data_IF_822016499867
#
_entry.id   IF_822016499867
#
_cell.length_a   1.000
_cell.length_b   1.000
_cell.length_c   1.000
_cell.angle_alpha   90.00
_cell.angle_beta   90.00
_cell.angle_gamma   90.00
#
_symmetry.space_group_name_H-M   'P 1'
#
loop_
_entity.id
_entity.type
_entity.pdbx_description
1 polymer ?
#
# COMPACT_ATOMS: atom_id res chain seq x y z
N UNK A 1 -1.44 12.88 9.77
CA UNK A 1 -0.87 11.16 10.24
C UNK A 1 0.73 10.94 10.45
N UNK A 2 1.25 10.71 11.27
CA UNK A 2 2.26 10.66 11.14
C UNK A 2 2.93 8.91 11.07
N UNK A 3 2.02 8.04 11.25
CA UNK A 3 2.16 6.63 10.26
C UNK A 3 2.51 6.72 8.87
N UNK A 4 1.37 7.79 8.65
CA UNK A 4 1.74 7.78 7.07
C UNK A 4 3.11 8.36 6.66
N UNK A 5 3.66 9.46 7.14
CA UNK A 5 4.75 10.40 6.79
C UNK A 5 5.62 9.03 6.79
N UNK A 6 5.96 8.52 8.01
CA UNK A 6 6.97 7.34 8.29
C UNK A 6 6.98 6.58 7.08
N UNK A 7 6.04 5.77 6.72
CA UNK A 7 5.38 4.89 5.77
C UNK A 7 6.08 5.87 4.33
N UNK A 8 5.90 6.81 3.61
CA UNK A 8 5.82 7.36 3.08
C UNK A 8 7.24 7.11 1.76
N UNK A 9 8.67 7.77 2.68
CA UNK A 9 9.52 6.88 2.22
C UNK A 9 9.90 5.78 1.62
N UNK A 10 9.20 5.03 3.00
CA UNK A 10 9.65 3.73 2.38
C UNK A 10 8.80 3.57 0.84
N UNK A 11 7.46 3.33 0.64
CA UNK A 11 6.87 3.41 -0.39
C UNK A 11 7.14 4.17 -1.64
N UNK A 12 7.94 4.85 -1.29
CA UNK A 12 8.42 5.52 -2.48
C UNK A 12 9.54 4.66 -3.14
N UNK A 13 10.38 4.19 -1.91
CA UNK A 13 11.93 3.69 -2.22
C UNK A 13 11.34 2.02 -3.10
N UNK A 14 11.21 1.82 -2.50
CA UNK A 14 10.25 0.28 -2.82
C UNK A 14 9.60 0.58 -4.48
N UNK A 15 8.76 1.26 -4.80
CA UNK A 15 8.11 1.76 -5.96
C UNK A 15 8.98 1.99 -7.18
N UNK A 16 10.42 2.35 -6.73
CA UNK A 16 11.20 2.85 -7.86
C UNK A 16 12.51 1.27 -8.03
N UNK A 17 12.08 0.69 -6.62
CA UNK A 17 12.87 -0.64 -7.33
C UNK A 17 11.73 -1.55 -8.11
N UNK A 18 10.67 -1.42 -7.85
CA UNK A 18 9.87 -2.27 -8.77
C UNK A 18 9.21 -1.63 -9.98
N UNK A 19 9.89 -0.64 -10.19
CA UNK A 19 9.18 0.25 -11.48
C UNK A 19 9.19 -0.74 -12.60
N UNK A 20 8.24 -0.71 -13.46
CA UNK A 20 7.80 -1.57 -14.78
C UNK A 20 7.42 -3.14 -14.23
N UNK A 21 7.33 -2.86 -13.25
CA UNK A 21 7.17 -4.41 -12.48
C UNK A 21 5.36 -4.52 -11.96
N UNK A 22 5.43 -3.90 -10.93
CA UNK A 22 4.10 -3.26 -10.50
C UNK A 22 3.93 -1.83 -10.24
N UNK A 23 2.63 -1.61 -10.41
CA UNK A 23 2.26 -0.38 -10.41
C UNK A 23 1.56 -0.06 -8.85
N UNK A 24 2.78 0.98 -8.13
CA UNK A 24 2.06 1.66 -7.15
C UNK A 24 1.31 2.92 -6.74
N UNK A 25 0.27 2.90 -6.18
CA UNK A 25 -0.84 3.98 -6.41
C UNK A 25 -1.06 4.36 -4.79
N UNK A 26 -1.29 5.67 -4.55
CA UNK A 26 -1.98 6.15 -3.10
C UNK A 26 -3.16 6.76 -3.15
N UNK A 27 -3.74 6.38 -2.07
CA UNK A 27 -5.60 6.87 -2.09
C UNK A 27 -5.41 8.10 -1.04
N UNK A 28 -6.01 9.06 -1.23
CA UNK A 28 -6.67 9.51 0.18
C UNK A 28 -7.64 9.57 0.65
N UNK A 29 -7.82 9.01 1.70
CA UNK A 29 -9.03 8.09 2.02
C UNK A 29 -9.83 9.95 2.69
N UNK A 30 -9.49 10.70 2.78
CA UNK A 30 -10.41 11.74 3.37
C UNK A 30 -11.28 12.65 2.09
N UNK A 31 -10.55 12.35 0.59
CA UNK A 31 -10.91 12.79 -0.50
C UNK A 31 -11.76 11.88 -0.89
N UNK A 32 -11.68 10.76 -0.54
CA UNK A 32 -12.04 9.09 -1.46
C UNK A 32 -12.94 8.38 -0.08
N UNK A 33 -13.75 8.78 0.71
CA UNK A 33 -14.69 8.20 1.88
C UNK A 33 -15.36 7.08 0.87
N UNK A 34 -16.22 7.24 -0.15
CA UNK A 34 -16.51 5.83 -0.28
C UNK A 34 -15.49 4.50 -0.69
N UNK A 35 -14.72 4.93 -1.08
CA UNK A 35 -13.88 3.83 -2.28
C UNK A 35 -13.14 3.12 -0.60
N UNK A 36 -12.40 4.32 0.41
CA UNK A 36 -12.27 3.84 1.57
C UNK A 36 -13.44 2.47 2.44
N UNK A 37 -14.61 3.25 2.34
CA UNK A 37 -15.33 2.32 2.88
C UNK A 37 -15.84 1.08 1.94
N UNK A 38 -15.44 1.05 1.12
CA UNK A 38 -15.34 -0.11 -0.18
C UNK A 38 -14.36 -1.28 0.45
N UNK A 39 -13.26 -0.73 0.61
CA UNK A 39 -12.08 -1.64 1.13
C UNK A 39 -12.07 -1.90 2.70
N UNK A 40 -12.78 -1.22 3.46
CA UNK A 40 -12.89 -1.66 4.70
C UNK A 40 -11.62 -0.42 5.64
N UNK A 41 -11.37 0.46 5.15
CA UNK A 41 -9.98 0.99 5.64
C UNK A 41 -11.04 1.47 6.93
N UNK A 42 -10.00 1.25 7.93
CA UNK A 42 -10.39 1.56 9.53
C UNK A 42 -9.72 2.17 9.95
N UNK A 43 -8.12 2.23 9.82
CA UNK A 43 -6.80 2.62 10.27
C UNK A 43 -5.97 2.86 9.39
N UNK A 44 -4.65 4.12 9.11
CA UNK A 44 -4.05 4.35 8.01
C UNK A 44 -2.73 4.41 9.17
N UNK A 45 -1.53 3.82 7.73
CA UNK A 45 -1.49 3.61 6.64
C UNK A 45 -2.10 1.82 6.42
N UNK A 46 -2.82 1.67 5.54
CA UNK A 46 -3.44 0.05 5.11
C UNK A 46 -3.17 0.27 3.31
N UNK A 47 -2.06 -0.70 3.37
CA UNK A 47 -1.51 -1.01 2.02
C UNK A 47 -2.70 -2.42 1.53
N UNK A 48 -3.51 -1.87 0.25
CA UNK A 48 -3.75 -3.31 -0.79
C UNK A 48 -3.01 -3.78 -1.33
N UNK A 49 -3.03 -4.73 -1.94
CA UNK A 49 -2.25 -6.24 -2.74
C UNK A 49 -3.33 -6.62 -3.58
N UNK A 50 -2.79 -6.22 -5.27
CA UNK A 50 -4.17 -6.62 -5.87
C UNK A 50 -3.29 -7.50 -7.05
N UNK A 51 -3.68 -8.45 -7.61
CA UNK A 51 -3.20 -8.98 -8.94
C UNK A 51 -4.68 -9.27 -9.59
N UNK A 52 -4.29 -8.95 -10.82
CA UNK A 52 -5.62 -8.94 -11.89
C UNK A 52 -6.82 -7.99 -11.64
N UNK A 53 -6.84 -7.13 -10.98
CA UNK A 53 -7.55 -6.73 -10.85
C UNK A 53 -8.32 -6.87 -9.33
N UNK A 54 -8.34 -7.67 -8.76
CA UNK A 54 -8.72 -8.64 -7.11
C UNK A 54 -7.51 -8.36 -6.51
N UNK A 55 -7.90 -8.12 -4.75
CA UNK A 55 -6.98 -7.76 -3.54
C UNK A 55 -6.71 -8.88 -3.62
N UNK A 56 -5.65 -9.40 -3.36
CA UNK A 56 -5.32 -10.92 -2.40
C UNK A 56 -5.09 -10.65 -1.14
N UNK A 57 -4.46 -9.31 -1.05
CA UNK A 57 -4.21 -9.15 0.74
C UNK A 57 -4.24 -7.92 1.20
N UNK A 58 -3.94 -7.75 2.38
CA UNK A 58 -3.61 -6.25 2.40
C UNK A 58 -2.88 -5.89 4.18
N UNK A 59 -2.69 -4.88 4.72
CA UNK A 59 -1.11 -5.02 5.71
C UNK A 59 -2.05 -3.59 6.30
N UNK A 60 -1.80 -3.04 7.56
CA UNK A 60 -2.28 -2.39 7.87
C UNK A 60 -0.97 -1.95 9.14
N UNK A 61 -0.60 -0.89 9.40
CA UNK A 61 0.15 0.02 9.71
C UNK A 61 1.35 0.16 9.21
N UNK A 62 3.01 0.64 9.61
CA UNK A 62 4.27 1.13 8.85
C UNK A 62 4.88 -0.43 9.07
N UNK A 63 5.26 -0.35 7.75
CA UNK A 63 6.27 -1.94 7.46
C UNK A 63 7.58 -1.36 7.26
N UNK A 64 8.31 -2.10 7.73
CA UNK A 64 9.88 -1.87 7.26
C UNK A 64 9.84 -2.28 6.15
N UNK A 65 10.79 -1.49 5.24
CA UNK A 65 11.45 -1.50 4.00
C UNK A 65 11.47 -3.17 3.27
N UNK A 66 11.85 -4.02 4.45
CA UNK A 66 12.28 -5.45 4.07
C UNK A 66 10.76 -6.63 3.99
N UNK A 67 9.86 -5.84 4.97
CA UNK A 67 8.33 -5.97 5.17
C UNK A 67 7.87 -5.90 4.18
N UNK A 68 8.17 -4.64 3.53
CA UNK A 68 7.07 -4.29 2.26
C UNK A 68 7.57 -4.70 1.07
N UNK A 69 8.87 -5.00 1.12
CA UNK A 69 9.62 -5.65 -0.19
C UNK A 69 9.08 -7.33 0.03
N UNK A 70 9.01 -7.49 0.81
CA UNK A 70 8.68 -9.52 0.99
C UNK A 70 7.04 -9.52 0.68
N UNK A 71 6.49 -8.58 0.83
CA UNK A 71 4.95 -8.53 0.65
C UNK A 71 4.65 -8.31 -0.63
N UNK A 72 5.37 -7.47 -1.32
CA UNK A 72 5.38 -7.31 -2.76
C UNK A 72 5.53 -8.07 -3.78
N UNK A 73 6.87 -9.16 -3.46
CA UNK A 73 7.24 -10.52 -4.07
C UNK A 73 6.21 -11.20 -4.30
N UNK A 74 5.39 -11.00 -3.31
CA UNK A 74 4.18 -12.46 -3.49
C UNK A 74 3.24 -11.98 -4.78
N UNK A 75 3.64 -10.57 -5.24
CA UNK A 75 2.48 -10.49 -5.94
C UNK A 75 3.17 -10.74 -7.47
N UNK A 76 4.55 -11.12 -8.05
CA UNK A 76 5.14 -11.37 -9.03
C UNK A 76 5.24 -13.14 -9.48
#
# INVERSE_FOLDING_TARGET
CMPCRMFSPIFEEVAQEYKGKVKFCKLDTDANPQTSMEYGIRSIPTVGYFKKGEKTKGTVGVLSKDQFKNAVNTLL
#
